data_IF_479039856962
#
_entry.id   IF_479039856962
#
_cell.length_a   1.000
_cell.length_b   1.000
_cell.length_c   1.000
_cell.angle_alpha   90.00
_cell.angle_beta   90.00
_cell.angle_gamma   90.00
#
_symmetry.space_group_name_H-M   'P 1'
#
loop_
_entity.id
_entity.type
_entity.pdbx_description
1 polymer ?
#
# COMPACT_ATOMS: atom_id res chain seq x y z
N UNK A 1 -57.43 -29.71 -15.87
CA UNK A 1 -58.04 -29.15 -15.04
C UNK A 1 -57.93 -27.60 -15.89
N UNK A 2 -58.89 -27.30 -16.47
CA UNK A 2 -58.72 -25.28 -17.02
C UNK A 2 -58.92 -24.22 -16.34
N UNK A 3 -58.40 -23.75 -15.52
CA UNK A 3 -58.71 -22.89 -14.92
C UNK A 3 -59.60 -21.72 -16.06
N UNK A 4 -60.97 -21.63 -15.55
CA UNK A 4 -61.20 -20.32 -16.17
C UNK A 4 -61.48 -19.04 -15.67
N UNK A 5 -60.55 -18.05 -16.19
CA UNK A 5 -60.44 -17.39 -15.67
C UNK A 5 -60.54 -16.00 -15.94
N UNK A 6 -61.64 -15.13 -15.33
CA UNK A 6 -62.35 -13.94 -15.90
C UNK A 6 -61.19 -12.99 -16.73
N UNK A 7 -61.06 -12.50 -17.80
CA UNK A 7 -60.64 -11.41 -18.99
C UNK A 7 -59.86 -10.35 -17.87
N UNK A 8 -61.26 -10.05 -17.20
CA UNK A 8 -60.72 -8.63 -15.73
C UNK A 8 -59.65 -9.37 -14.86
N UNK A 9 -59.81 -10.23 -14.22
CA UNK A 9 -59.02 -11.24 -12.97
C UNK A 9 -57.79 -11.10 -13.70
N UNK A 10 -57.40 -11.40 -15.31
CA UNK A 10 -56.54 -12.21 -15.71
C UNK A 10 -55.53 -11.07 -16.11
N UNK A 11 -55.96 -9.76 -16.98
CA UNK A 11 -55.60 -8.45 -16.69
C UNK A 11 -54.82 -7.96 -15.64
N UNK A 12 -55.45 -8.39 -13.70
CA UNK A 12 -54.75 -7.94 -13.05
C UNK A 12 -53.66 -8.39 -12.43
N UNK A 13 -53.73 -10.20 -12.94
CA UNK A 13 -53.01 -10.56 -12.45
C UNK A 13 -51.60 -9.99 -13.05
N UNK A 14 -51.75 -10.03 -14.92
CA UNK A 14 -50.16 -9.62 -15.77
C UNK A 14 -49.99 -8.51 -14.96
N UNK A 15 -50.73 -7.74 -14.90
CA UNK A 15 -50.12 -6.65 -14.65
C UNK A 15 -49.37 -6.39 -13.16
N UNK A 16 -49.61 -7.14 -12.28
CA UNK A 16 -49.26 -7.31 -10.88
C UNK A 16 -47.50 -8.01 -11.02
N UNK A 17 -47.51 -9.18 -12.06
CA UNK A 17 -46.74 -9.11 -11.92
C UNK A 17 -46.06 -9.20 -12.84
N UNK A 18 -45.86 -7.87 -14.01
CA UNK A 18 -45.01 -7.13 -14.09
C UNK A 18 -44.15 -6.10 -13.65
N UNK A 19 -45.20 -5.65 -12.44
CA UNK A 19 -44.86 -4.52 -11.72
C UNK A 19 -43.43 -5.84 -10.63
N UNK A 20 -43.78 -6.14 -9.93
CA UNK A 20 -43.07 -7.53 -9.67
C UNK A 20 -41.69 -7.49 -10.18
N UNK A 21 -42.02 -7.92 -11.17
CA UNK A 21 -40.69 -8.21 -11.96
C UNK A 21 -40.05 -7.30 -12.59
N UNK A 22 -40.63 -5.57 -12.61
CA UNK A 22 -39.65 -4.49 -12.84
C UNK A 22 -39.49 -3.87 -11.41
N UNK A 23 -39.59 -4.02 -9.89
CA UNK A 23 -39.22 -3.87 -9.22
C UNK A 23 -37.83 -4.45 -8.79
N UNK A 24 -38.02 -6.40 -9.24
CA UNK A 24 -36.72 -6.65 -8.95
C UNK A 24 -36.13 -6.68 -10.19
N UNK A 25 -35.99 -6.66 -11.13
CA UNK A 25 -35.27 -5.98 -12.08
C UNK A 25 -34.43 -4.65 -11.79
N UNK A 26 -35.13 -3.67 -11.43
CA UNK A 26 -34.15 -2.59 -10.70
C UNK A 26 -33.54 -2.79 -9.99
N UNK A 27 -33.41 -3.65 -8.86
CA UNK A 27 -32.70 -4.14 -7.93
C UNK A 27 -31.42 -4.61 -8.39
N UNK A 28 -31.67 -5.50 -9.50
CA UNK A 28 -30.60 -5.90 -10.30
C UNK A 28 -29.66 -5.12 -11.00
N UNK A 29 -30.29 -4.44 -12.10
CA UNK A 29 -29.70 -3.29 -12.51
C UNK A 29 -29.20 -2.49 -11.53
N UNK A 30 -29.55 -1.86 -10.47
CA UNK A 30 -28.75 -1.04 -9.25
C UNK A 30 -27.62 -1.79 -8.76
N UNK A 31 -27.37 -3.32 -8.30
CA UNK A 31 -26.63 -3.90 -7.90
C UNK A 31 -25.35 -4.00 -9.24
N UNK A 32 -25.58 -4.34 -10.54
CA UNK A 32 -24.54 -4.29 -11.57
C UNK A 32 -24.62 -3.35 -12.32
N UNK A 33 -24.74 -2.08 -12.10
CA UNK A 33 -24.52 -0.73 -12.52
C UNK A 33 -24.06 -0.03 -11.32
N UNK A 34 -23.72 -0.62 -9.86
CA UNK A 34 -22.93 -0.44 -8.79
C UNK A 34 -21.63 -0.50 -9.43
N UNK A 35 -20.72 0.45 -10.75
CA UNK A 35 -19.46 -0.01 -10.86
C UNK A 35 -18.59 0.11 -9.01
N UNK A 36 -18.32 -0.58 -8.43
CA UNK A 36 -17.57 -0.08 -7.13
C UNK A 36 -16.96 0.65 -6.84
N UNK A 37 -16.35 1.94 -7.85
CA UNK A 37 -15.30 2.67 -7.19
C UNK A 37 -15.69 3.34 -5.72
N UNK A 38 -16.32 2.89 -5.02
CA UNK A 38 -16.28 3.44 -3.71
C UNK A 38 -15.62 1.93 -2.85
N UNK A 39 -14.70 1.34 -4.02
CA UNK A 39 -13.62 0.41 -2.97
C UNK A 39 -12.31 1.01 -2.74
N UNK A 40 -11.64 2.10 -3.18
CA UNK A 40 -10.60 2.75 -2.90
C UNK A 40 -9.56 2.28 -3.74
N UNK A 41 -8.40 2.88 -4.07
CA UNK A 41 -7.57 2.59 -5.09
C UNK A 41 -7.10 1.59 -3.99
N UNK A 42 -6.37 0.16 -4.54
CA UNK A 42 -5.69 -0.70 -3.78
C UNK A 42 -4.13 -0.21 -3.52
N UNK A 43 -3.64 -0.59 -2.62
CA UNK A 43 -2.01 0.18 -2.83
C UNK A 43 -1.37 -1.13 -3.73
N UNK A 44 -0.39 -0.41 -4.99
CA UNK A 44 -0.44 -1.77 -5.98
C UNK A 44 1.15 -2.20 -5.30
N UNK A 45 1.93 -1.15 -4.66
CA UNK A 45 3.21 -1.29 -3.96
C UNK A 45 4.08 -0.17 -3.73
N UNK A 46 4.97 -0.44 -3.05
CA UNK A 46 6.35 0.61 -2.86
C UNK A 46 7.43 0.02 -3.54
N UNK A 47 7.86 1.05 -4.33
CA UNK A 47 8.80 1.36 -5.15
C UNK A 47 10.20 2.60 -4.27
N UNK A 48 11.11 2.17 -4.21
CA UNK A 48 12.05 2.68 -3.49
C UNK A 48 13.76 3.08 -4.07
N UNK A 49 13.78 4.16 -4.26
CA UNK A 49 14.95 5.15 -5.02
C UNK A 49 16.11 5.59 -4.10
N UNK A 50 17.17 5.85 -4.31
CA UNK A 50 18.25 6.45 -3.53
C UNK A 50 18.80 5.60 -2.66
N UNK A 51 18.25 4.60 -2.17
CA UNK A 51 19.22 3.92 -1.22
C UNK A 51 20.55 3.14 -1.86
N UNK A 52 21.77 2.84 -1.09
CA UNK A 52 22.74 2.34 -1.30
C UNK A 52 23.09 1.82 -0.54
N UNK A 53 23.33 1.96 1.11
CA UNK A 53 23.91 1.14 1.99
C UNK A 53 22.41 0.34 2.44
N UNK A 54 21.17 0.54 2.94
CA UNK A 54 20.04 0.22 3.46
C UNK A 54 19.37 -0.46 2.82
N UNK A 55 19.31 -1.68 3.13
CA UNK A 55 18.68 -2.16 1.92
C UNK A 55 17.18 -2.05 1.79
N UNK A 56 16.88 -1.97 0.67
CA UNK A 56 15.27 -1.57 0.11
C UNK A 56 14.46 -2.09 1.00
N UNK A 57 14.72 -4.00 1.23
CA UNK A 57 13.48 -4.88 2.35
C UNK A 57 13.36 -3.76 3.28
N UNK A 58 14.47 -3.38 4.05
CA UNK A 58 14.33 -2.96 5.46
C UNK A 58 13.45 -1.83 4.97
N UNK A 59 13.73 -0.91 4.37
CA UNK A 59 13.27 0.65 3.87
C UNK A 59 11.46 0.24 3.79
N UNK A 60 11.26 -1.14 2.95
CA UNK A 60 9.80 -1.30 2.24
C UNK A 60 9.14 -1.82 3.99
N UNK A 61 9.59 -2.83 4.56
CA UNK A 61 9.22 -2.79 5.89
C UNK A 61 8.89 -2.19 7.16
N UNK A 62 9.18 -0.76 6.80
CA UNK A 62 9.07 0.34 7.64
C UNK A 62 7.77 0.90 7.13
N UNK A 63 7.96 1.32 6.10
CA UNK A 63 6.99 2.04 4.63
C UNK A 63 5.94 1.39 4.75
N UNK A 64 5.75 -0.28 4.99
CA UNK A 64 4.78 -1.03 4.79
C UNK A 64 4.21 -0.72 6.46
N UNK A 65 4.95 -0.76 7.49
CA UNK A 65 4.54 -0.81 8.95
C UNK A 65 3.67 0.90 9.02
N UNK A 66 4.09 1.92 8.20
CA UNK A 66 3.38 3.01 8.60
C UNK A 66 1.79 3.14 7.64
N UNK A 67 1.70 1.60 6.88
CA UNK A 67 0.14 1.52 6.21
C UNK A 67 0.23 0.90 4.87
N UNK A 68 1.39 1.47 4.24
CA UNK A 68 1.36 1.05 2.47
C UNK A 68 1.48 0.13 2.29
N UNK A 69 1.06 -0.77 2.73
CA UNK A 69 1.13 -2.12 2.32
C UNK A 69 0.08 -2.56 1.63
N UNK A 70 0.29 -3.86 1.02
CA UNK A 70 -0.98 -4.85 0.36
C UNK A 70 -1.88 -5.46 1.09
N UNK A 71 -3.03 -5.35 0.58
CA UNK A 71 -4.40 -4.87 1.43
C UNK A 71 -4.61 -3.91 2.02
N UNK A 72 -3.91 -2.86 1.97
CA UNK A 72 -4.70 -1.28 2.03
C UNK A 72 -5.13 -0.93 1.02
N UNK A 73 -5.62 0.60 1.11
CA UNK A 73 -6.50 1.02 -0.11
C UNK A 73 -6.33 2.47 0.11
N UNK A 74 -6.70 3.53 -0.70
CA UNK A 74 -6.65 4.84 -0.26
C UNK A 74 -8.15 5.16 -1.14
N UNK A 75 -9.16 5.49 -0.54
CA UNK A 75 -10.24 6.08 -0.24
C UNK A 75 -10.73 7.63 -0.50
N UNK A 76 -10.56 8.42 -1.33
CA UNK A 76 -9.84 9.89 -1.45
C UNK A 76 -9.20 10.00 -0.89
N UNK A 77 -9.38 11.09 0.42
CA UNK A 77 -8.16 11.42 1.33
C UNK A 77 -7.23 10.65 1.86
N UNK A 78 -8.21 9.29 2.58
CA UNK A 78 -7.64 8.47 3.30
C UNK A 78 -7.06 7.05 3.37
N UNK A 79 -6.18 6.75 4.27
CA UNK A 79 -5.45 5.63 3.78
C UNK A 79 -6.26 4.33 4.67
N UNK A 80 -7.24 3.90 4.15
CA UNK A 80 -7.73 2.74 5.05
C UNK A 80 -6.93 1.28 5.09
N UNK A 81 -6.12 1.01 6.04
CA UNK A 81 -5.41 0.39 6.46
C UNK A 81 -6.42 -0.79 7.69
N UNK A 82 -5.66 -2.20 7.35
CA UNK A 82 -6.75 -3.86 8.84
C UNK A 82 -6.86 -2.80 9.84
N UNK A 83 -6.12 -1.98 10.22
CA UNK A 83 -5.83 -1.95 11.85
C UNK A 83 -6.13 -0.18 11.99
N UNK A 84 -6.35 0.60 10.93
CA UNK A 84 -6.89 2.34 11.60
C UNK A 84 -6.93 2.98 10.11
N UNK A 85 -7.62 4.01 10.11
CA UNK A 85 -8.00 5.09 9.05
C UNK A 85 -7.14 6.22 9.45
N UNK A 86 -6.29 6.21 8.44
CA UNK A 86 -5.59 7.56 8.61
C UNK A 86 -5.68 8.84 7.39
N UNK A 87 -5.39 10.02 7.83
CA UNK A 87 -5.07 11.06 6.53
C UNK A 87 -3.81 10.59 5.46
N UNK A 88 -4.23 10.99 4.18
CA UNK A 88 -2.83 10.51 3.04
C UNK A 88 -2.00 11.36 3.85
N UNK A 89 -1.90 12.86 3.88
CA UNK A 89 -1.21 13.46 4.34
C UNK A 89 -0.52 13.12 5.76
N UNK A 90 -1.26 12.60 6.90
CA UNK A 90 -0.52 11.87 8.16
C UNK A 90 -0.07 10.52 7.76
N UNK A 91 -0.47 9.61 6.89
CA UNK A 91 0.17 8.59 6.97
C UNK A 91 1.74 8.76 5.85
N UNK A 92 1.44 9.29 4.84
CA UNK A 92 2.92 9.81 4.21
C UNK A 92 3.83 10.61 4.84
N UNK A 93 3.46 11.31 6.06
CA UNK A 93 4.71 11.83 7.00
C UNK A 93 4.72 11.03 7.94
N UNK A 94 4.17 10.14 8.23
CA UNK A 94 4.44 9.01 9.44
C UNK A 94 5.65 7.91 8.60
N UNK A 95 5.31 7.84 7.21
CA UNK A 95 6.17 6.82 6.17
C UNK A 95 7.66 7.71 5.77
N UNK A 96 7.53 8.55 5.60
CA UNK A 96 8.76 9.65 6.11
C UNK A 96 9.43 9.40 7.56
N UNK A 97 9.14 9.27 8.22
CA UNK A 97 9.72 9.47 9.58
C UNK A 97 10.03 7.69 10.19
N UNK A 98 8.91 6.77 9.42
CA UNK A 98 9.69 5.36 9.47
C UNK A 98 10.64 4.85 8.51
N UNK A 99 10.82 5.83 7.62
CA UNK A 99 11.75 5.40 6.47
C UNK A 99 12.96 5.85 6.87
N UNK A 100 12.87 7.21 7.68
CA UNK A 100 14.29 8.11 8.28
C UNK A 100 15.03 6.58 9.42
N UNK A 101 13.77 5.85 10.12
CA UNK A 101 14.48 4.57 10.71
C UNK A 101 14.75 3.39 10.47
N UNK A 102 15.17 3.27 9.22
CA UNK A 102 15.77 1.84 8.69
C UNK A 102 17.17 1.96 8.82
N UNK A 103 17.64 1.03 9.62
CA UNK A 103 18.49 0.84 10.13
C UNK A 103 19.33 -0.55 8.76
N UNK A 104 20.94 -0.51 9.03
CA UNK A 104 21.44 -1.57 7.99
C UNK A 104 21.19 -2.46 9.16
N UNK A 105 21.14 -3.81 8.33
CA UNK A 105 20.72 -5.10 9.28
C UNK A 105 22.01 -5.48 10.13
N UNK A 106 21.72 -5.74 11.01
CA UNK A 106 22.92 -6.19 12.04
C UNK A 106 23.40 -5.08 12.57
N UNK A 107 22.81 -3.77 12.47
CA UNK A 107 23.39 -2.60 13.19
C UNK A 107 21.87 -1.61 13.80
N UNK A 108 22.11 -1.05 14.59
CA UNK A 108 21.58 -0.12 14.74
C UNK A 108 21.75 1.55 14.68
N UNK A 109 22.37 1.35 13.40
CA UNK A 109 23.05 2.59 12.28
C UNK A 109 21.67 3.00 11.25
N UNK A 110 20.83 3.71 11.84
CA UNK A 110 19.90 4.54 10.79
C UNK A 110 21.03 5.44 9.88
N UNK A 111 21.41 5.39 8.72
CA UNK A 111 21.92 6.68 7.83
C UNK A 111 21.18 7.11 7.12
N UNK A 112 20.20 7.15 7.06
CA UNK A 112 18.63 7.60 6.02
C UNK A 112 18.35 9.53 6.86
N UNK A 113 18.71 10.13 6.15
CA UNK A 113 18.81 11.87 6.83
C UNK A 113 17.36 12.54 6.18
N UNK A 114 17.23 11.96 5.14
CA UNK A 114 15.80 12.98 4.68
C UNK A 114 15.19 11.36 3.72
N UNK A 115 13.98 11.90 3.71
CA UNK A 115 13.02 10.44 3.20
C UNK A 115 11.98 11.45 2.52
N UNK A 116 11.14 11.27 1.44
CA UNK A 116 9.87 12.16 0.62
C UNK A 116 9.07 10.98 0.28
N UNK A 117 7.31 10.76 0.23
CA UNK A 117 7.17 9.79 0.39
C UNK A 117 5.93 10.27 -0.81
N UNK A 118 6.02 9.91 -2.02
CA UNK A 118 5.00 9.80 -3.08
C UNK A 118 3.56 9.44 -3.29
N UNK A 119 2.55 9.42 -3.30
CA UNK A 119 1.87 8.65 -3.45
C UNK A 119 0.98 9.24 -4.65
N UNK A 120 0.72 8.28 -5.65
CA UNK A 120 -0.09 8.12 -6.56
C UNK A 120 -1.59 7.97 -6.25
N UNK A 121 -2.41 8.51 -6.05
CA UNK A 121 -3.76 8.17 -6.25
C UNK A 121 -4.59 7.46 -6.89
N UNK A 122 -4.61 7.70 -8.32
CA UNK A 122 -5.17 7.15 -9.03
C UNK A 122 -4.29 5.72 -9.20
N UNK A 123 -2.85 5.38 -9.30
CA UNK A 123 -2.31 3.72 -9.47
C UNK A 123 -2.38 3.25 -7.92
N UNK A 124 -1.74 3.99 -7.32
CA UNK A 124 -1.68 3.20 -5.91
C UNK A 124 -0.34 2.57 -5.78
N UNK A 125 0.41 3.45 -6.69
CA UNK A 125 2.09 3.36 -6.07
C UNK A 125 2.52 4.25 -5.29
N UNK A 126 3.36 3.75 -4.62
CA UNK A 126 3.88 4.72 -3.69
C UNK A 126 5.72 4.54 -3.70
N UNK A 127 5.85 5.58 -4.49
CA UNK A 127 7.40 6.44 -4.47
C UNK A 127 7.90 6.75 -3.28
N UNK A 128 9.14 5.87 -2.89
CA UNK A 128 9.79 6.80 -1.69
C UNK A 128 11.56 6.99 -2.17
N UNK A 129 11.58 8.00 -1.95
CA UNK A 129 12.90 8.44 -2.54
C UNK A 129 13.78 8.56 -1.36
N UNK A 130 14.98 8.58 -1.25
CA UNK A 130 15.48 8.20 0.04
C UNK A 130 17.24 8.92 -0.53
N UNK A 131 17.79 10.07 0.86
CA UNK A 131 18.98 10.40 0.86
C UNK A 131 19.77 10.42 2.15
N UNK A 132 20.97 8.71 1.73
CA UNK A 132 21.74 8.56 3.04
C UNK A 132 22.75 9.19 3.20
N UNK A 133 23.15 9.47 4.28
CA UNK A 133 23.70 10.53 4.37
C UNK A 133 25.30 9.40 5.47
N UNK A 134 26.33 9.28 4.84
CA UNK A 134 27.34 8.71 4.70
C UNK A 134 28.23 8.55 6.57
N UNK A 135 28.33 9.74 7.22
CA UNK A 135 29.03 10.52 8.11
C UNK A 135 28.97 9.73 9.10
N UNK A 136 27.63 8.94 9.24
CA UNK A 136 26.99 8.69 10.66
C UNK A 136 28.24 7.51 10.33
N UNK A 137 28.81 6.85 9.88
CA UNK A 137 29.51 5.51 9.54
C UNK A 137 30.81 5.50 10.06
N UNK A 138 31.05 5.45 11.23
CA UNK A 138 32.38 5.12 11.79
C UNK A 138 33.25 4.25 11.34
N UNK A 139 34.24 4.20 10.33
CA UNK A 139 34.94 3.21 9.53
C UNK A 139 36.22 2.89 10.33
N UNK A 140 36.03 1.56 11.70
CA UNK A 140 37.22 1.52 12.14
C UNK A 140 38.60 0.53 11.35
N UNK A 141 39.15 1.51 10.17
CA UNK A 141 40.45 0.75 9.58
C UNK A 141 40.80 0.44 10.09
N UNK A 142 41.03 -1.04 10.37
CA UNK A 142 41.98 -2.32 11.31
C UNK A 142 42.90 -2.40 9.98
N UNK A 143 43.89 -0.94 10.28
CA UNK A 143 45.20 -1.73 8.84
C UNK A 143 45.73 -2.74 9.81
N UNK A 144 45.43 -3.99 8.69
CA UNK A 144 46.16 -5.48 9.41
C UNK A 144 47.51 -5.09 8.40
N UNK A 145 48.52 -3.84 9.16
CA UNK A 145 50.35 -4.55 9.04
C UNK A 145 50.34 -5.60 9.06
N UNK A 146 50.51 -6.34 8.57
CA UNK A 146 51.62 -7.88 8.41
C UNK A 146 52.85 -7.58 8.19
N UNK A 147 53.81 -7.15 9.56
CA UNK A 147 55.24 -6.66 9.65
C UNK A 147 55.82 -8.58 8.97
N UNK A 148 56.28 -8.61 7.42
CA UNK A 148 56.96 -9.56 7.15
C UNK A 148 58.75 -9.35 7.52
N UNK A 149 58.53 -10.28 8.94
CA UNK A 149 59.98 -10.05 9.54
C UNK A 149 60.64 -10.55 8.66
N UNK A 150 61.55 -10.64 8.16
CA UNK A 150 62.01 -11.83 6.76
C UNK A 150 63.65 -11.91 8.15
N UNK A 151 62.95 -13.27 8.49
CA UNK A 151 64.47 -14.03 9.31
C UNK A 151 64.92 -14.50 7.95
N UNK A 152 66.48 -13.70 7.70
CA UNK A 152 67.80 -14.70 7.17
C UNK A 152 68.27 -15.27 8.05
N UNK A 153 68.44 -16.93 8.19
CA UNK A 153 68.91 -17.00 8.66
C UNK A 153 70.47 -16.98 7.85
N UNK A 154 71.64 -17.09 9.00
CA UNK A 154 73.06 -17.27 9.11
C UNK A 154 73.60 -18.39 9.91
#
# INVERSE_FOLDING_TARGET
MFIKVRRDTLIILILAFVLILSGRAMTYVAFASSDSVEDGVPIAGVMIKGNDIVPTSSIKSNIQAAGFREGSYIKGNTLITSQRQLLLSDAIENAEQFAKQSTIPGTSIAPINVADVQVDTSTGNVVVNVVEDFSVIQVNVVNNTKSAEANVET
#
